data_IF_544040350469
#
_entry.id   IF_544040350469
#
_cell.length_a   1.000
_cell.length_b   1.000
_cell.length_c   1.000
_cell.angle_alpha   90.00
_cell.angle_beta   90.00
_cell.angle_gamma   90.00
#
_symmetry.space_group_name_H-M   'P 1'
#
loop_
_entity.id
_entity.type
_entity.pdbx_description
1 polymer ?
#
# COMPACT_ATOMS: atom_id res chain seq x y z
N UNK A 1 11.80 -26.93 19.39
CA UNK A 1 10.34 -27.22 18.79
C UNK A 1 10.37 -27.12 17.04
N UNK A 2 9.81 -28.29 17.09
CA UNK A 2 9.65 -28.19 15.34
C UNK A 2 8.14 -27.43 14.87
N UNK A 3 8.96 -26.68 13.98
CA UNK A 3 7.58 -25.26 13.43
C UNK A 3 6.77 -26.59 12.31
N UNK A 4 5.68 -26.51 12.50
CA UNK A 4 5.10 -26.88 10.95
C UNK A 4 5.34 -26.25 9.67
N UNK A 5 4.98 -26.70 8.88
CA UNK A 5 5.23 -26.60 7.07
C UNK A 5 4.85 -25.39 6.86
N UNK A 6 3.60 -24.96 7.48
CA UNK A 6 3.10 -23.86 7.29
C UNK A 6 3.81 -22.66 7.91
N UNK A 7 3.89 -22.69 9.14
CA UNK A 7 4.47 -21.88 9.73
C UNK A 7 6.08 -21.38 9.65
N UNK A 8 6.60 -22.25 8.54
CA UNK A 8 8.47 -22.15 8.40
C UNK A 8 8.44 -21.32 7.18
N UNK A 9 9.70 -20.10 7.90
CA UNK A 9 9.76 -19.23 7.34
C UNK A 9 10.57 -19.56 5.64
N UNK A 10 11.04 -20.58 5.18
CA UNK A 10 11.49 -21.17 4.15
C UNK A 10 10.53 -21.66 3.67
N UNK A 11 9.43 -22.26 4.31
CA UNK A 11 8.13 -22.21 2.98
C UNK A 11 7.66 -21.35 2.49
N UNK A 12 7.24 -20.48 3.63
CA UNK A 12 6.72 -19.02 3.43
C UNK A 12 7.26 -18.25 2.09
N UNK A 13 9.09 -18.08 2.07
CA UNK A 13 9.97 -17.61 1.05
C UNK A 13 9.76 -18.07 -0.04
N UNK A 14 9.68 -19.05 -0.30
CA UNK A 14 9.44 -20.16 -1.48
C UNK A 14 7.98 -20.01 -2.12
N UNK A 15 6.97 -19.65 -1.39
CA UNK A 15 5.49 -19.52 -1.72
C UNK A 15 5.50 -18.12 -2.62
N UNK A 16 6.26 -17.18 -1.38
CA UNK A 16 6.17 -15.49 -2.32
C UNK A 16 7.22 -16.01 -3.60
N UNK A 17 8.24 -16.48 -3.65
CA UNK A 17 9.20 -16.78 -4.51
C UNK A 17 8.23 -17.12 -6.25
N UNK A 18 7.43 -18.07 -5.60
CA UNK A 18 6.47 -18.75 -6.94
C UNK A 18 5.63 -17.82 -7.11
N UNK A 19 5.05 -17.04 -6.32
CA UNK A 19 3.81 -15.76 -6.25
C UNK A 19 4.01 -15.05 -7.41
N UNK A 20 5.73 -14.16 -6.72
CA UNK A 20 6.35 -13.38 -7.33
C UNK A 20 6.70 -13.60 -9.12
N UNK A 21 6.97 -14.96 -8.99
CA UNK A 21 7.49 -15.17 -10.50
C UNK A 21 6.77 -14.84 -11.45
N UNK A 22 5.34 -15.39 -10.91
CA UNK A 22 3.76 -15.64 -12.14
C UNK A 22 3.20 -14.66 -11.93
N UNK A 23 3.43 -13.49 -11.01
CA UNK A 23 3.14 -12.10 -11.45
C UNK A 23 3.43 -11.49 -12.07
N UNK A 24 5.15 -11.38 -11.72
CA UNK A 24 6.07 -10.62 -12.79
C UNK A 24 5.27 -10.51 -14.31
N UNK A 25 5.17 -11.34 -15.08
CA UNK A 25 4.88 -11.25 -16.70
C UNK A 25 3.40 -10.72 -16.40
N UNK A 26 2.33 -10.95 -15.94
CA UNK A 26 0.77 -10.46 -15.55
C UNK A 26 1.03 -8.52 -15.22
N UNK A 27 2.09 -8.40 -14.66
CA UNK A 27 2.39 -7.20 -14.31
C UNK A 27 3.02 -6.41 -15.47
N UNK A 28 4.41 -6.99 -16.19
CA UNK A 28 4.54 -6.41 -17.64
C UNK A 28 3.36 -6.04 -18.73
N UNK A 29 2.61 -7.27 -18.59
CA UNK A 29 1.16 -6.99 -19.70
C UNK A 29 0.59 -5.70 -19.16
N UNK A 30 -0.31 -5.86 -18.03
CA UNK A 30 -0.60 -4.63 -17.58
C UNK A 30 -0.58 -3.85 -17.93
N UNK A 31 1.21 -3.14 -17.46
CA UNK A 31 2.15 -2.42 -17.51
C UNK A 31 1.52 -1.47 -19.17
N UNK A 32 1.62 -2.76 -20.15
CA UNK A 32 1.73 -2.66 -21.68
C UNK A 32 0.23 -2.08 -22.20
N UNK A 33 -0.98 -2.78 -21.24
CA UNK A 33 -2.29 -2.42 -21.41
C UNK A 33 -2.30 -1.17 -21.61
N UNK A 34 -2.23 -0.40 -20.01
CA UNK A 34 -2.07 1.01 -19.34
C UNK A 34 -1.40 1.95 -20.68
N UNK A 35 0.19 2.08 -20.90
CA UNK A 35 0.88 2.60 -21.71
C UNK A 35 0.36 2.92 -23.42
N UNK A 36 -0.22 1.88 -23.90
CA UNK A 36 -0.33 1.25 -25.64
C UNK A 36 -1.75 1.43 -25.75
N UNK A 37 -2.49 0.65 -24.69
CA UNK A 37 -4.05 0.18 -25.26
C UNK A 37 -5.22 0.96 -24.34
N UNK A 38 -4.45 2.30 -23.84
CA UNK A 38 -6.07 3.15 -23.13
C UNK A 38 -6.70 3.68 -24.02
N UNK A 39 -7.63 3.66 -23.95
CA UNK A 39 -8.55 4.30 -25.35
C UNK A 39 -8.55 5.56 -25.33
N UNK A 40 -8.53 6.54 -26.42
CA UNK A 40 -8.32 7.64 -26.58
C UNK A 40 -9.71 8.57 -25.73
N UNK A 41 -10.95 7.90 -25.24
CA UNK A 41 -11.91 8.23 -24.75
C UNK A 41 -11.85 8.08 -22.97
N UNK A 42 -10.82 7.49 -22.83
CA UNK A 42 -9.94 7.43 -21.46
C UNK A 42 -8.17 7.89 -20.83
N UNK A 43 -7.53 8.94 -21.92
CA UNK A 43 -6.85 9.43 -21.69
C UNK A 43 -6.60 10.54 -20.58
N UNK A 44 -7.95 10.74 -20.22
CA UNK A 44 -7.63 11.97 -19.09
C UNK A 44 -7.35 11.58 -17.56
N UNK A 45 -7.41 9.98 -17.54
CA UNK A 45 -7.80 8.87 -16.37
C UNK A 45 -5.94 8.30 -16.40
N UNK A 46 -5.15 7.90 -18.02
CA UNK A 46 -3.91 7.31 -18.10
C UNK A 46 -3.55 7.64 -16.93
N UNK A 47 -2.70 8.97 -16.76
CA UNK A 47 -2.07 9.35 -15.67
C UNK A 47 -1.82 8.77 -14.41
N UNK A 48 -2.91 9.21 -13.79
CA UNK A 48 -3.43 8.34 -12.47
C UNK A 48 -3.48 6.99 -12.63
N UNK A 49 -4.41 5.92 -13.91
CA UNK A 49 -4.19 4.90 -13.25
C UNK A 49 -2.96 4.48 -13.74
N UNK A 50 -1.80 5.25 -14.21
CA UNK A 50 -0.55 4.61 -14.39
C UNK A 50 0.22 4.77 -12.44
N UNK A 51 0.08 6.02 -12.24
CA UNK A 51 0.37 6.23 -11.25
C UNK A 51 0.02 5.08 -9.79
N UNK A 52 -1.18 4.66 -10.16
CA UNK A 52 -1.63 3.68 -8.96
C UNK A 52 -0.79 2.10 -9.74
N UNK A 53 -1.18 2.16 -11.08
CA UNK A 53 -0.81 0.70 -11.12
C UNK A 53 0.98 0.18 -10.82
N UNK A 54 2.04 1.42 -10.94
CA UNK A 54 3.59 1.52 -10.44
C UNK A 54 3.49 0.85 -9.06
N UNK A 55 2.70 1.96 -8.08
CA UNK A 55 2.94 1.75 -6.61
C UNK A 55 2.43 0.57 -6.66
N UNK A 56 1.29 0.06 -6.91
CA UNK A 56 1.10 -1.67 -6.78
C UNK A 56 1.55 -2.97 -7.04
N UNK A 57 2.10 -2.36 -8.83
CA UNK A 57 2.98 -3.16 -9.06
C UNK A 57 4.21 -3.22 -8.05
N UNK A 58 5.11 -2.21 -7.93
CA UNK A 58 6.20 -2.24 -6.81
C UNK A 58 5.97 -2.52 -5.67
N UNK A 59 4.59 -2.28 -4.62
CA UNK A 59 4.50 -3.24 -3.61
C UNK A 59 4.40 -4.80 -3.59
N UNK A 60 3.76 -5.09 -4.78
CA UNK A 60 3.48 -6.69 -5.33
C UNK A 60 5.02 -7.29 -5.35
N UNK A 61 5.91 -6.48 -6.16
CA UNK A 61 7.72 -7.00 -6.21
C UNK A 61 7.78 -6.78 -5.07
N UNK A 62 7.97 -5.85 -4.47
CA UNK A 62 8.72 -5.20 -2.95
C UNK A 62 8.08 -6.69 -2.06
N UNK A 63 7.09 -7.10 -2.12
CA UNK A 63 6.73 -7.79 -0.75
C UNK A 63 6.93 -9.53 -1.35
N UNK A 64 7.03 -10.06 -2.68
CA UNK A 64 6.96 -11.13 -2.96
C UNK A 64 8.19 -11.72 -3.12
N UNK A 65 9.18 -10.80 -4.05
CA UNK A 65 10.88 -10.71 -4.46
C UNK A 65 11.60 -10.10 -3.44
N UNK A 66 11.43 -9.03 -2.87
CA UNK A 66 12.65 -7.88 -2.94
C UNK A 66 13.11 -8.20 -1.24
N UNK A 67 11.78 -7.73 -0.43
CA UNK A 67 12.00 -8.19 0.75
C UNK A 67 11.72 -9.35 1.52
N UNK A 68 10.37 -9.79 1.37
CA UNK A 68 9.42 -11.22 2.19
C UNK A 68 9.86 -10.86 3.35
N UNK A 69 9.10 -10.28 4.05
CA UNK A 69 8.68 -9.87 5.55
C UNK A 69 8.20 -10.43 6.01
N UNK A 70 8.65 -11.76 7.39
CA UNK A 70 8.25 -12.64 7.79
C UNK A 70 7.77 -11.73 8.96
N UNK A 71 6.74 -11.53 9.86
CA UNK A 71 6.54 -10.66 10.65
C UNK A 71 6.16 -12.06 12.00
N UNK A 72 6.70 -11.59 13.07
CA UNK A 72 6.48 -12.79 14.45
C UNK A 72 5.32 -11.88 15.11
N UNK A 73 4.12 -11.60 14.97
CA UNK A 73 3.12 -11.15 16.06
C UNK A 73 3.36 -12.17 17.37
N UNK A 74 3.30 -11.26 18.61
CA UNK A 74 2.11 -10.11 18.94
C UNK A 74 2.93 -8.61 18.80
N UNK A 75 4.26 -8.22 19.35
CA UNK A 75 5.05 -7.70 18.57
C UNK A 75 5.04 -7.21 17.12
N UNK A 76 5.82 -5.84 17.08
CA UNK A 76 6.25 -5.38 16.02
C UNK A 76 8.15 -5.91 15.83
N UNK A 77 7.86 -6.76 15.23
CA UNK A 77 9.40 -7.70 14.99
C UNK A 77 9.10 -8.50 13.74
N UNK A 78 9.90 -9.06 13.72
CA UNK A 78 10.40 -9.42 12.41
C UNK A 78 11.87 -9.84 11.39
N UNK A 79 11.84 -10.31 10.04
CA UNK A 79 12.95 -10.55 9.57
C UNK A 79 12.89 -10.36 8.15
N UNK A 80 13.47 -10.08 6.94
CA UNK A 80 13.51 -10.32 5.82
C UNK A 80 14.13 -11.37 5.00
N UNK A 81 13.31 -12.41 4.40
CA UNK A 81 14.58 -13.12 3.38
C UNK A 81 13.84 -12.68 1.80
N UNK A 82 13.76 -12.01 1.14
CA UNK A 82 14.37 -11.79 0.13
C UNK A 82 15.29 -11.44 -0.66
N UNK A 83 15.44 -10.85 -1.75
CA UNK A 83 16.42 -10.70 -2.75
C UNK A 83 17.70 -9.78 -1.98
N UNK A 84 16.95 -8.66 -1.20
CA UNK A 84 17.38 -7.49 -0.63
C UNK A 84 18.30 -7.49 0.76
N UNK A 85 18.03 -8.65 1.33
CA UNK A 85 17.86 -8.97 2.69
C UNK A 85 19.87 -9.64 2.51
N UNK A 86 19.79 -10.41 1.16
CA UNK A 86 21.00 -10.97 0.65
C UNK A 86 22.15 -9.95 0.01
N UNK A 87 21.93 -8.60 -0.02
CA UNK A 87 22.66 -7.72 -0.40
C UNK A 87 22.97 -7.04 0.43
N UNK A 88 22.50 -7.40 2.11
CA UNK A 88 23.35 -6.68 3.28
C UNK A 88 23.04 -4.94 3.24
N UNK A 89 21.98 -5.10 2.32
CA UNK A 89 21.09 -3.60 2.73
C UNK A 89 20.68 -3.45 4.16
N UNK A 90 20.61 -2.21 5.27
CA UNK A 90 19.97 -2.01 6.38
C UNK A 90 18.30 -2.09 6.33
N UNK A 91 18.38 -3.27 7.71
CA UNK A 91 16.92 -3.89 7.25
C UNK A 91 15.65 -2.89 7.72
N UNK A 92 16.01 -1.41 8.78
CA UNK A 92 15.31 -0.32 8.76
C UNK A 92 14.76 0.29 7.65
N UNK A 93 15.82 0.10 6.80
CA UNK A 93 15.76 0.82 5.19
C UNK A 93 14.22 0.10 4.59
N UNK A 94 14.20 -0.99 4.38
CA UNK A 94 13.60 -2.28 3.86
C UNK A 94 11.87 -2.10 4.44
N UNK A 95 11.99 -1.81 6.03
CA UNK A 95 10.77 -1.19 6.59
C UNK A 95 10.15 -0.40 6.80
N UNK A 96 11.04 0.87 6.38
CA UNK A 96 10.51 2.43 6.19
C UNK A 96 10.03 1.92 4.34
N UNK A 97 10.79 1.43 3.77
CA UNK A 97 10.36 1.67 2.43
C UNK A 97 9.24 1.12 1.85
N UNK A 98 8.77 -0.33 2.70
CA UNK A 98 7.57 -1.24 2.35
C UNK A 98 6.47 -0.47 3.35
N UNK A 99 6.55 0.19 4.24
CA UNK A 99 5.34 0.57 4.74
C UNK A 99 5.05 2.19 3.96
N UNK A 100 6.28 2.69 3.51
CA UNK A 100 5.93 4.36 2.58
C UNK A 100 5.24 3.85 1.25
N UNK A 101 6.06 2.53 0.81
CA UNK A 101 5.04 2.14 -0.72
C UNK A 101 3.50 1.81 -0.26
N UNK A 102 3.20 0.68 0.90
CA UNK A 102 1.83 0.51 1.04
C UNK A 102 0.90 1.91 1.61
N UNK A 103 1.09 2.77 2.08
CA UNK A 103 0.40 4.28 2.17
C UNK A 103 0.87 5.23 0.84
N UNK A 104 1.63 4.96 -0.08
CA UNK A 104 1.52 5.51 -1.29
C UNK A 104 0.74 5.12 -2.70
N UNK A 105 0.71 3.36 -2.37
CA UNK A 105 -0.70 2.80 -2.74
C UNK A 105 -1.87 3.14 -2.39
N UNK A 106 -2.47 3.63 -1.08
CA UNK A 106 -3.36 3.99 -1.09
C UNK A 106 -3.88 5.88 -1.07
N UNK A 107 -2.58 6.63 -1.46
CA UNK A 107 -2.48 7.92 -1.65
C UNK A 107 -3.02 7.72 -3.24
N UNK A 108 -2.55 6.59 -4.27
CA UNK A 108 -2.95 6.14 -5.59
C UNK A 108 -4.00 6.26 -5.64
N UNK A 109 -4.58 5.31 -4.81
CA UNK A 109 -6.28 4.79 -4.94
C UNK A 109 -6.69 6.18 -4.91
N UNK A 110 -6.62 6.95 -3.96
CA UNK A 110 -7.59 8.54 -3.34
C UNK A 110 -7.16 9.33 -4.74
N UNK A 111 -6.00 9.51 -5.26
CA UNK A 111 -5.66 10.28 -6.41
C UNK A 111 -6.53 10.09 -7.60
N UNK A 112 -7.10 8.74 -7.76
CA UNK A 112 -8.11 8.37 -8.94
C UNK A 112 -9.20 8.72 -8.59
N UNK A 113 -10.23 8.42 -7.52
CA UNK A 113 -11.34 8.48 -7.37
C UNK A 113 -11.55 10.48 -7.07
N UNK A 114 -10.40 11.07 -6.50
CA UNK A 114 -10.61 12.57 -6.30
C UNK A 114 -10.64 12.93 -7.40
N UNK A 115 -9.90 12.20 -9.23
CA UNK A 115 -9.14 13.28 -10.12
C UNK A 115 -10.72 12.45 -10.71
N UNK A 116 -11.18 11.25 -10.87
CA UNK A 116 -12.75 11.82 -11.61
C UNK A 116 -13.71 12.08 -11.29
N UNK A 117 -13.65 12.86 -9.91
CA UNK A 117 -14.76 13.78 -9.52
C UNK A 117 -14.49 14.84 -9.86
N UNK A 118 -13.22 15.32 -10.11
CA UNK A 118 -12.67 16.34 -10.52
C UNK A 118 -13.40 16.71 -11.68
N UNK A 119 -12.93 15.70 -12.64
CA UNK A 119 -13.19 16.19 -14.24
C UNK A 119 -15.04 15.96 -14.14
N UNK A 120 -15.51 15.56 -14.05
CA UNK A 120 -17.15 15.31 -14.07
C UNK A 120 -17.72 16.26 -13.68
N UNK A 121 -17.29 16.83 -12.19
CA UNK A 121 -17.76 18.06 -11.27
C UNK A 121 -17.03 19.12 -10.33
N UNK A 122 -15.94 19.01 -10.42
CA UNK A 122 -15.48 19.96 -9.74
C UNK A 122 -14.22 21.09 -11.07
N UNK A 123 -14.15 20.79 -12.07
CA UNK A 123 -13.26 21.20 -13.16
C UNK A 123 -13.32 22.76 -13.41
N UNK A 124 -14.81 23.15 -12.96
CA UNK A 124 -15.15 24.60 -13.19
C UNK A 124 -14.89 25.15 -11.21
N UNK A 125 -15.00 24.78 -10.62
CA UNK A 125 -14.67 25.33 -9.27
C UNK A 125 -13.31 25.43 -8.63
N UNK A 126 -13.66 26.58 -7.30
CA UNK A 126 -11.88 26.75 -6.80
C UNK A 126 -11.34 25.08 -6.60
N UNK A 127 -11.80 24.03 -6.66
CA UNK A 127 -10.99 22.46 -6.39
C UNK A 127 -9.72 22.37 -7.16
N UNK A 128 -9.91 22.86 -8.63
CA UNK A 128 -8.57 23.31 -9.14
C UNK A 128 -7.41 23.77 -8.59
N UNK A 129 -7.73 24.29 -7.60
CA UNK A 129 -6.14 25.05 -7.13
C UNK A 129 -5.92 24.01 -6.12
N UNK A 130 -7.34 23.63 -4.77
CA UNK A 130 -6.60 23.36 -3.67
C UNK A 130 -6.32 21.71 -3.64
N UNK A 131 -6.89 21.30 -4.91
CA UNK A 131 -6.50 19.44 -4.81
C UNK A 131 -4.85 19.24 -5.18
N UNK A 132 -4.17 19.96 -5.72
CA UNK A 132 -2.78 19.73 -5.25
C UNK A 132 -2.29 20.02 -4.30
N UNK A 133 -2.75 21.05 -3.60
CA UNK A 133 -1.94 20.82 -1.95
C UNK A 133 -2.23 19.77 -1.47
N UNK A 134 -3.80 19.22 -1.29
CA UNK A 134 -4.28 18.42 -0.77
C UNK A 134 -3.30 16.98 -0.65
N UNK A 135 -2.96 16.60 -2.08
CA UNK A 135 -2.34 15.23 -3.00
C UNK A 135 -1.02 15.81 -2.34
N UNK A 136 -0.94 16.73 -2.77
CA UNK A 136 1.04 16.95 -2.04
C UNK A 136 1.02 16.48 -0.69
N UNK A 137 0.23 17.30 -0.18
CA UNK A 137 -0.38 17.38 1.39
C UNK A 137 -0.49 15.36 1.99
N UNK A 138 -0.92 14.44 0.89
CA UNK A 138 -1.37 12.99 1.06
C UNK A 138 -0.07 12.64 0.86
N UNK A 139 1.28 12.82 0.28
CA UNK A 139 2.48 12.50 -0.48
C UNK A 139 3.03 12.80 0.43
N UNK A 140 3.65 13.74 1.15
CA UNK A 140 4.17 14.14 1.91
C UNK A 140 3.84 13.51 3.69
N UNK A 141 3.07 12.94 4.24
CA UNK A 141 2.25 12.42 5.12
C UNK A 141 2.57 10.79 5.00
N UNK A 142 2.29 10.26 3.75
CA UNK A 142 2.36 8.55 3.81
C UNK A 142 3.79 8.88 3.49
N UNK A 143 4.94 9.90 3.21
CA UNK A 143 6.72 9.58 3.63
C UNK A 143 7.11 9.82 4.72
N UNK A 144 6.46 10.91 5.62
CA UNK A 144 6.57 11.06 6.98
C UNK A 144 6.52 10.28 8.07
N UNK A 145 4.99 9.86 7.70
CA UNK A 145 4.59 9.76 8.90
C UNK A 145 5.05 8.17 9.80
N UNK A 146 5.75 7.59 9.33
CA UNK A 146 6.36 6.37 9.53
C UNK A 146 8.00 6.65 10.39
N UNK A 147 8.41 7.88 9.74
CA UNK A 147 9.49 8.48 10.24
C UNK A 147 10.07 8.32 11.76
N UNK A 148 9.19 8.92 12.44
CA UNK A 148 9.51 9.12 14.17
C UNK A 148 9.70 7.27 14.90
N UNK A 149 9.04 6.19 14.08
CA UNK A 149 9.41 4.94 14.65
C UNK A 149 10.52 4.16 14.00
N UNK A 150 10.71 4.66 12.86
CA UNK A 150 12.64 4.29 12.27
C UNK A 150 13.47 5.07 13.08
N UNK A 151 13.30 6.39 13.60
CA UNK A 151 14.45 7.10 14.48
C UNK A 151 13.79 6.61 15.82
N UNK A 152 12.60 5.72 16.62
CA UNK A 152 12.47 5.46 17.72
C UNK A 152 13.26 3.71 17.98
N UNK A 153 13.27 3.13 16.92
CA UNK A 153 13.84 1.59 17.19
C UNK A 153 15.02 1.58 18.17
N UNK A 154 14.61 0.40 18.95
CA UNK A 154 15.29 -0.20 20.37
C UNK A 154 17.08 -0.64 19.96
N UNK A 155 17.44 -0.52 20.50
CA UNK A 155 18.76 -1.23 20.56
C UNK A 155 18.92 -2.70 20.37
N UNK A 156 19.40 -3.39 19.46
CA UNK A 156 18.66 -4.55 19.09
C UNK A 156 19.17 -5.91 20.01
N UNK A 157 20.15 -5.54 20.61
CA UNK A 157 20.69 -6.92 21.38
C UNK A 157 19.79 -6.80 22.61
N UNK A 158 19.82 -5.36 23.41
CA UNK A 158 19.09 -5.57 24.79
C UNK A 158 17.52 -6.15 24.40
N UNK A 159 17.03 -6.13 23.30
CA UNK A 159 14.99 -5.70 22.88
C UNK A 159 15.07 -7.29 22.58
N UNK A 160 16.31 -7.90 21.67
CA UNK A 160 16.19 -9.76 21.34
C UNK A 160 15.71 -9.85 22.72
N UNK A 161 16.51 -9.85 23.88
CA UNK A 161 16.66 -10.64 25.38
C UNK A 161 14.85 -10.45 25.56
N UNK A 162 14.90 -8.68 25.98
CA UNK A 162 13.65 -8.82 26.24
C UNK A 162 12.43 -9.65 25.59
N UNK A 163 12.41 -9.31 24.18
CA UNK A 163 11.23 -10.24 23.18
C UNK A 163 11.71 -11.88 23.92
N UNK A 164 12.95 -12.15 24.03
CA UNK A 164 12.37 -14.09 24.07
C UNK A 164 12.20 -14.21 25.69
N UNK A 165 12.63 -13.25 26.48
CA UNK A 165 11.72 -13.27 27.75
C UNK A 165 10.35 -13.40 28.06
N UNK A 166 9.94 -12.32 27.46
CA UNK A 166 8.31 -12.28 27.32
C UNK A 166 7.81 -13.23 26.30
N UNK A 167 8.21 -13.43 24.99
CA UNK A 167 7.76 -14.26 24.11
C UNK A 167 8.79 -15.68 23.64
N UNK A 168 9.03 -16.65 24.45
CA UNK A 168 9.41 -17.58 24.20
C UNK A 168 9.68 -18.19 23.03
N UNK A 169 8.57 -18.40 22.77
CA UNK A 169 8.12 -19.49 21.56
C UNK A 169 8.20 -18.63 20.11
N UNK A 170 8.68 -17.24 19.94
CA UNK A 170 9.16 -16.66 19.32
C UNK A 170 10.47 -16.95 18.34
N UNK A 171 11.63 -17.19 19.45
CA UNK A 171 12.91 -17.65 19.60
C UNK A 171 13.68 -19.21 18.18
N UNK A 172 12.05 -19.57 18.48
CA UNK A 172 12.55 -20.56 17.07
C UNK A 172 12.14 -20.21 16.08
N UNK A 173 11.79 -19.34 15.64
CA UNK A 173 12.51 -18.64 14.31
C UNK A 173 13.58 -17.12 13.96
N UNK A 174 14.43 -17.37 15.10
CA UNK A 174 15.92 -16.58 15.14
C UNK A 174 16.46 -17.45 14.81
N UNK A 175 17.64 -17.03 14.10
CA UNK A 175 18.59 -17.88 13.59
C UNK A 175 19.72 -16.66 13.02
N UNK A 176 21.62 -17.03 12.78
CA UNK A 176 22.32 -16.78 12.49
C UNK A 176 22.09 -15.76 10.81
N UNK A 177 21.08 -16.86 10.56
CA UNK A 177 21.39 -16.11 9.08
C UNK A 177 20.23 -15.02 8.75
N UNK A 178 19.28 -15.23 9.77
CA UNK A 178 17.66 -14.31 9.61
C UNK A 178 16.96 -14.21 11.43
N UNK A 179 18.14 -12.91 12.12
CA UNK A 179 18.17 -12.44 13.05
C UNK A 179 16.17 -11.64 13.11
N UNK A 180 15.79 -11.99 14.36
CA UNK A 180 14.41 -11.08 14.60
C UNK A 180 14.80 -9.51 14.92
N UNK A 181 14.63 -8.81 14.42
CA UNK A 181 14.72 -7.31 13.92
C UNK A 181 13.26 -6.84 14.86
N UNK A 182 13.76 -6.20 15.91
CA UNK A 182 12.68 -5.66 16.57
C UNK A 182 12.52 -4.06 16.21
N UNK A 183 11.42 -3.51 16.05
CA UNK A 183 10.62 -2.34 15.57
C UNK A 183 9.87 -1.73 16.93
N UNK A 184 9.21 -2.20 17.35
CA UNK A 184 8.77 -1.71 18.45
C UNK A 184 8.26 -2.86 19.26
N UNK A 185 8.95 -3.10 20.63
CA UNK A 185 8.85 -4.18 21.80
C UNK A 185 7.68 -4.05 22.69
N UNK A 186 7.39 -2.92 22.89
CA UNK A 186 6.47 -2.09 24.05
C UNK A 186 5.22 -1.78 23.55
N UNK A 187 4.83 -1.77 22.39
CA UNK A 187 3.56 -1.59 21.79
C UNK A 187 3.34 0.39 22.00
N UNK A 188 4.28 1.12 22.12
CA UNK A 188 4.30 2.38 22.58
C UNK A 188 2.97 3.15 21.54
N UNK A 189 1.61 3.12 22.14
CA UNK A 189 0.83 3.87 21.44
C UNK A 189 0.87 5.08 20.78
N UNK A 190 1.96 5.57 20.99
CA UNK A 190 2.32 6.64 19.74
C UNK A 190 2.50 6.28 18.42
N UNK A 191 3.12 4.86 18.10
CA UNK A 191 3.09 4.32 16.70
C UNK A 191 1.49 3.78 16.39
N UNK A 192 0.64 3.02 16.88
CA UNK A 192 -0.41 3.01 16.89
C UNK A 192 -1.30 3.82 16.42
N UNK A 193 -1.51 4.97 17.40
CA UNK A 193 -2.07 6.42 17.27
C UNK A 193 -1.90 7.21 15.61
N UNK A 194 -0.41 6.86 15.20
CA UNK A 194 -0.03 7.82 14.21
C UNK A 194 -0.48 7.11 12.80
N UNK A 195 -0.52 5.88 12.98
CA UNK A 195 -0.79 4.76 11.77
C UNK A 195 -2.25 4.59 11.96
N UNK A 196 -3.15 4.02 13.12
CA UNK A 196 -4.50 4.42 13.18
C UNK A 196 -5.48 6.18 12.47
N UNK A 197 -4.44 7.35 13.01
CA UNK A 197 -5.03 8.40 12.27
C UNK A 197 -4.59 8.49 10.83
N UNK A 198 -3.32 8.24 10.23
CA UNK A 198 -2.84 7.90 9.10
C UNK A 198 -3.77 7.36 8.20
N UNK A 199 -4.19 6.02 8.39
CA UNK A 199 -4.99 5.64 7.91
C UNK A 199 -6.47 5.49 7.70
N UNK A 200 -7.01 6.31 9.10
CA UNK A 200 -8.38 6.97 9.09
C UNK A 200 -8.30 8.24 8.55
N UNK A 201 -7.45 8.98 8.09
CA UNK A 201 -7.48 10.21 7.22
C UNK A 201 -7.07 9.44 5.66
N UNK A 202 -6.63 8.80 4.82
CA UNK A 202 -6.50 8.47 3.81
C UNK A 202 -7.99 7.28 3.19
N UNK A 203 -8.45 6.61 4.14
CA UNK A 203 -8.87 6.01 3.79
C UNK A 203 -10.54 6.93 3.90
N UNK A 204 -10.46 8.02 4.55
CA UNK A 204 -11.96 8.82 5.11
C UNK A 204 -11.69 9.28 3.67
N UNK A 205 -10.89 10.14 3.42
CA UNK A 205 -10.73 11.00 2.26
C UNK A 205 -10.75 10.21 0.86
N UNK A 206 -10.80 8.96 1.05
CA UNK A 206 -11.02 7.92 -0.56
C UNK A 206 -12.65 7.55 -0.50
N UNK A 207 -13.24 7.46 0.89
CA UNK A 207 -14.36 7.04 1.08
C UNK A 207 -15.64 8.18 0.57
N UNK A 208 -14.72 9.37 1.12
CA UNK A 208 -15.27 10.72 0.94
C UNK A 208 -16.04 10.95 -0.56
N UNK A 209 -14.73 11.17 -1.90
CA UNK A 209 -14.39 10.90 -2.78
C UNK A 209 -15.56 10.00 -3.59
N UNK A 210 -15.26 8.60 -3.46
CA UNK A 210 -16.44 7.68 -3.43
C UNK A 210 -17.85 8.15 -3.37
N UNK A 211 -18.68 8.89 -2.20
CA UNK A 211 -19.61 8.87 -1.75
C UNK A 211 -20.09 10.27 -2.68
N UNK A 212 -19.22 11.09 -2.80
CA UNK A 212 -19.27 12.29 -3.92
C UNK A 212 -19.42 12.18 -5.02
N UNK A 213 -18.66 10.97 -5.93
CA UNK A 213 -18.89 10.64 -7.17
C UNK A 213 -20.22 9.63 -7.43
N UNK A 214 -20.50 8.41 -6.16
CA UNK A 214 -22.05 8.00 -6.28
C UNK A 214 -22.99 8.76 -6.00
N UNK A 215 -23.40 9.83 -5.42
CA UNK A 215 -23.83 11.31 -5.13
C UNK A 215 -24.18 11.53 -6.85
N UNK A 216 -23.49 12.18 -7.10
CA UNK A 216 -23.43 13.03 -7.78
C UNK A 216 -23.75 12.60 -9.31
N UNK A 217 -23.51 11.16 -9.89
CA UNK A 217 -23.90 10.38 -10.82
C UNK A 217 -25.58 9.91 -10.53
N UNK A 218 -25.84 9.63 -9.57
CA UNK A 218 -27.06 9.83 -8.99
C UNK A 218 -28.58 10.95 -9.54
N UNK A 219 -27.53 11.98 -8.94
CA UNK A 219 -28.20 12.91 -9.29
C UNK A 219 -28.17 13.37 -10.46
N UNK A 220 -27.13 13.53 -11.33
CA UNK A 220 -27.40 13.93 -13.25
C UNK A 220 -27.86 12.65 -13.76
N UNK A 221 -27.97 11.41 -13.28
CA UNK A 221 -29.43 10.73 -14.18
C UNK A 221 -30.70 11.46 -13.52
N UNK A 222 -31.01 11.68 -12.53
CA UNK A 222 -32.36 11.91 -11.94
C UNK A 222 -32.91 13.63 -12.64
N UNK A 223 -31.48 14.12 -12.57
CA UNK A 223 -31.52 16.01 -13.40
C UNK A 223 -31.84 15.15 -14.92
N UNK A 224 -31.65 14.00 -15.71
CA UNK A 224 -31.20 13.88 -16.93
C UNK A 224 -30.28 14.86 -17.82
N UNK A 225 -29.03 14.53 -17.01
CA UNK A 225 -28.27 15.73 -17.43
C UNK A 225 -26.89 14.95 -18.29
N UNK A 226 -27.31 13.88 -17.95
CA UNK A 226 -26.44 12.54 -18.46
C UNK A 226 -27.53 11.70 -19.42
N UNK A 227 -26.62 11.06 -20.04
CA UNK A 227 -27.69 9.73 -20.83
C UNK A 227 -27.35 8.29 -19.90
N UNK A 228 -28.80 7.98 -20.15
CA UNK A 228 -28.54 6.34 -19.47
C UNK A 228 -27.17 5.03 -20.18
N UNK A 229 -26.72 5.65 -21.41
CA UNK A 229 -25.54 4.78 -21.70
C UNK A 229 -24.34 5.49 -21.03
N UNK A 230 -24.18 6.83 -21.10
CA UNK A 230 -22.80 7.53 -20.43
C UNK A 230 -22.92 6.76 -18.80
N UNK A 231 -23.96 7.18 -17.84
CA UNK A 231 -24.77 6.55 -16.30
C UNK A 231 -24.09 5.24 -16.48
N UNK A 232 -24.31 4.24 -17.26
CA UNK A 232 -23.72 3.32 -17.40
C UNK A 232 -22.26 2.93 -17.89
N UNK A 233 -22.15 3.77 -18.57
CA UNK A 233 -20.06 3.02 -18.61
C UNK A 233 -19.88 3.95 -17.73
N UNK A 234 -20.00 4.97 -16.54
CA UNK A 234 -19.51 5.41 -15.73
C UNK A 234 -19.62 4.42 -14.13
N UNK A 235 -20.72 3.68 -14.16
CA UNK A 235 -20.95 2.66 -13.42
C UNK A 235 -19.94 1.41 -13.45
N UNK A 236 -20.03 1.02 -15.09
CA UNK A 236 -18.76 -0.33 -15.45
C UNK A 236 -17.30 0.21 -14.86
N UNK A 237 -16.80 1.29 -15.26
CA UNK A 237 -15.84 2.22 -14.81
C UNK A 237 -15.66 2.21 -12.73
N UNK A 238 -16.33 2.73 -12.05
CA UNK A 238 -16.28 2.10 -11.52
C UNK A 238 -16.19 1.03 -10.67
N UNK A 239 -17.05 0.21 -10.96
CA UNK A 239 -16.99 -1.18 -10.28
C UNK A 239 -15.51 -1.42 -11.21
N UNK A 240 -14.82 -1.62 -12.02
CA UNK A 240 -13.45 -2.00 -12.55
C UNK A 240 -12.62 -1.35 -11.88
N UNK A 241 -12.44 -0.06 -11.12
CA UNK A 241 -11.73 0.46 -9.71
C UNK A 241 -11.96 -0.59 -8.78
N UNK A 242 -13.37 -1.01 -8.01
CA UNK A 242 -13.57 -1.17 -7.16
C UNK A 242 -12.57 -2.88 -7.30
N UNK A 243 -12.70 -3.47 -8.39
CA UNK A 243 -12.18 -5.05 -8.70
C UNK A 243 -10.36 -4.47 -8.95
N UNK A 244 -10.11 -3.29 -8.81
CA UNK A 244 -8.35 -2.94 -8.97
C UNK A 244 -7.77 -3.02 -7.40
N UNK A 245 -8.90 -2.22 -6.89
CA UNK A 245 -8.51 -1.95 -4.98
C UNK A 245 -8.85 -2.83 -4.69
#
# INVERSE_FOLDING_TARGET
MNVSLLASPQFYSKTLYVIGFLSLPIHILGGYCILFQTPESMKSVKSNLLNMYFWTTLLDVYLNLLTQPFLCPPPIDGFAMGLLSRVGINLPLHIYSGITIVALVAVSVVSIFENRFYLLWAKGTWWRYVRYLILIGDYIIAVLFFVPSILGIPEQETARKELFEMYPHIQVFDSPEHRIFIVDLRQDNSYMIRTACTITYIVGQGAIFVILLQYNIIRAIKRMTISKSTANLQRAFLRALYLQV
#
